data_IF_929007398356
#
_entry.id   IF_929007398356
#
_cell.length_a   1.000
_cell.length_b   1.000
_cell.length_c   1.000
_cell.angle_alpha   90.00
_cell.angle_beta   90.00
_cell.angle_gamma   90.00
#
_symmetry.space_group_name_H-M   'P 1'
#
loop_
_entity.id
_entity.type
_entity.pdbx_description
1 polymer ?
#
# COMPACT_ATOMS: atom_id res chain seq x y z
N UNK A 1 24.55 26.18 -28.34
CA UNK A 1 26.06 26.19 -29.21
C UNK A 1 25.73 25.55 -30.25
N UNK A 2 25.15 26.57 -31.51
CA UNK A 2 25.89 25.61 -32.59
C UNK A 2 27.27 25.28 -33.22
N UNK A 3 27.27 24.18 -34.41
CA UNK A 3 28.35 23.69 -34.42
C UNK A 3 29.37 24.89 -34.88
N UNK A 4 28.86 26.41 -36.18
CA UNK A 4 29.52 27.44 -36.20
C UNK A 4 29.88 28.03 -35.45
N UNK A 5 29.39 27.78 -33.61
CA UNK A 5 29.80 28.57 -32.69
C UNK A 5 31.22 28.27 -32.41
N UNK A 6 31.35 26.77 -32.11
CA UNK A 6 32.47 25.82 -31.64
C UNK A 6 33.72 25.72 -32.39
N UNK A 7 33.28 26.12 -33.56
CA UNK A 7 34.85 26.32 -34.56
C UNK A 7 35.55 27.41 -34.59
N UNK A 8 34.93 28.42 -34.32
CA UNK A 8 35.64 29.87 -34.13
C UNK A 8 36.46 29.85 -32.32
N UNK A 9 36.29 29.25 -31.69
CA UNK A 9 36.78 28.69 -30.38
C UNK A 9 38.12 27.77 -30.87
N UNK A 10 39.50 28.47 -29.63
CA UNK A 10 40.61 27.77 -29.84
C UNK A 10 40.75 26.89 -28.97
N UNK A 11 41.65 25.62 -29.26
CA UNK A 11 41.53 24.69 -28.19
C UNK A 11 41.44 24.52 -26.61
N UNK A 12 42.33 25.83 -26.59
CA UNK A 12 41.80 25.83 -24.59
C UNK A 12 40.43 26.14 -24.40
N UNK A 13 39.51 26.90 -24.98
CA UNK A 13 38.35 27.63 -25.04
C UNK A 13 37.73 26.34 -25.07
N UNK A 14 37.65 25.37 -26.29
CA UNK A 14 36.99 24.14 -26.41
C UNK A 14 37.35 23.06 -25.23
N UNK A 15 38.53 22.76 -24.99
CA UNK A 15 38.48 22.21 -23.48
C UNK A 15 38.10 22.21 -21.90
N UNK A 16 37.94 23.34 -21.85
CA UNK A 16 37.08 24.08 -20.61
C UNK A 16 35.29 24.19 -21.03
N UNK A 17 35.07 23.99 -22.06
CA UNK A 17 33.75 23.70 -22.47
C UNK A 17 33.03 22.09 -22.51
N UNK A 18 34.55 21.38 -22.94
CA UNK A 18 34.37 19.85 -22.72
C UNK A 18 34.20 19.23 -21.15
N UNK A 19 35.34 20.10 -20.54
CA UNK A 19 35.05 19.87 -18.96
C UNK A 19 34.08 20.04 -18.35
N UNK A 20 33.57 21.55 -18.55
CA UNK A 20 32.09 21.91 -17.72
C UNK A 20 30.78 21.11 -18.24
N UNK A 21 31.18 21.04 -19.75
CA UNK A 21 30.14 19.63 -19.66
C UNK A 21 29.85 18.68 -19.10
N UNK A 22 31.10 17.59 -18.89
CA UNK A 22 31.29 16.93 -18.23
C UNK A 22 31.01 16.54 -17.13
N UNK A 23 31.20 17.72 -16.07
CA UNK A 23 30.80 18.15 -14.71
C UNK A 23 29.34 18.30 -15.00
N UNK A 24 28.75 19.29 -15.63
CA UNK A 24 27.47 19.40 -15.38
C UNK A 24 26.93 17.80 -15.86
N UNK A 25 27.33 16.80 -16.47
CA UNK A 25 26.54 15.47 -17.51
C UNK A 25 26.73 14.79 -15.56
N UNK A 26 28.10 14.60 -15.38
CA UNK A 26 28.11 14.19 -13.93
C UNK A 26 26.99 14.17 -12.89
N UNK A 27 26.96 16.19 -12.71
CA UNK A 27 26.39 16.35 -11.80
C UNK A 27 24.47 16.01 -12.28
N UNK A 28 24.39 15.92 -13.58
CA UNK A 28 22.92 15.32 -14.27
C UNK A 28 22.76 14.32 -13.53
N UNK A 29 23.71 13.40 -13.60
CA UNK A 29 23.60 11.51 -13.75
C UNK A 29 23.60 11.28 -12.57
N UNK A 30 24.18 12.21 -11.57
CA UNK A 30 24.12 12.02 -9.77
C UNK A 30 22.53 12.38 -9.42
N UNK A 31 22.19 13.45 -10.21
CA UNK A 31 20.58 14.22 -10.02
C UNK A 31 19.68 12.65 -10.56
N UNK A 32 19.71 11.96 -11.56
CA UNK A 32 18.60 11.16 -12.04
C UNK A 32 19.31 10.36 -11.62
N UNK A 33 20.11 9.37 -11.04
CA UNK A 33 20.35 8.17 -10.29
C UNK A 33 20.04 8.33 -8.88
N UNK A 34 20.06 9.87 -8.18
CA UNK A 34 18.90 10.02 -7.04
C UNK A 34 17.31 9.97 -6.81
N UNK A 35 17.02 10.08 -8.24
CA UNK A 35 15.51 9.66 -8.70
C UNK A 35 15.33 8.26 -9.42
N UNK A 36 16.12 8.02 -9.97
CA UNK A 36 16.14 6.59 -10.79
C UNK A 36 17.21 5.06 -10.48
N UNK A 37 17.10 5.30 -8.94
CA UNK A 37 17.81 3.93 -8.44
C UNK A 37 16.76 2.92 -8.35
N UNK A 38 18.00 1.88 -8.26
CA UNK A 38 17.04 0.68 -7.80
C UNK A 38 15.89 0.51 -6.37
N UNK A 39 16.08 1.29 -5.60
CA UNK A 39 15.45 1.44 -4.45
C UNK A 39 14.12 2.56 -4.57
N UNK A 40 14.10 2.78 -6.28
CA UNK A 40 13.08 4.01 -6.72
C UNK A 40 11.89 3.22 -6.72
N UNK A 41 10.43 3.62 -6.01
CA UNK A 41 9.72 2.71 -6.09
C UNK A 41 8.96 2.54 -7.60
N UNK A 42 8.76 1.94 -8.06
CA UNK A 42 8.05 1.88 -9.82
C UNK A 42 7.06 2.93 -9.44
N UNK A 43 5.92 3.42 -8.79
CA UNK A 43 5.22 4.41 -8.76
C UNK A 43 5.89 6.30 -8.90
N UNK A 44 7.47 6.00 -8.54
CA UNK A 44 8.39 7.42 -8.67
C UNK A 44 9.35 7.41 -10.09
N UNK A 45 9.38 6.41 -10.73
CA UNK A 45 10.45 5.88 -11.97
C UNK A 45 9.47 6.97 -12.91
N UNK A 46 10.33 7.29 -14.17
CA UNK A 46 9.52 8.49 -15.31
C UNK A 46 9.42 6.44 -15.75
N UNK A 47 8.10 6.81 -16.51
CA UNK A 47 7.89 5.47 -17.18
C UNK A 47 8.67 6.23 -18.73
N UNK A 48 9.28 5.32 -19.40
CA UNK A 48 9.78 6.10 -20.76
C UNK A 48 8.55 5.36 -21.55
N UNK A 49 7.86 6.24 -22.61
CA UNK A 49 7.10 5.53 -23.63
C UNK A 49 7.55 4.37 -23.88
N UNK A 50 6.90 3.41 -23.65
CA UNK A 50 7.32 1.87 -24.33
C UNK A 50 6.95 2.07 -25.58
N UNK A 51 7.63 1.93 -26.79
CA UNK A 51 6.91 1.74 -27.79
C UNK A 51 6.08 0.62 -28.07
N UNK A 52 4.83 0.77 -28.66
CA UNK A 52 3.82 -0.34 -28.91
C UNK A 52 5.18 -1.68 -29.58
N UNK A 53 5.23 -2.58 -28.95
CA UNK A 53 5.59 -3.87 -29.89
C UNK A 53 4.53 -4.28 -30.31
N UNK A 54 4.29 -4.70 -31.17
CA UNK A 54 3.39 -5.51 -31.83
C UNK A 54 3.43 -6.61 -31.58
N UNK A 55 4.45 -7.40 -31.58
CA UNK A 55 5.33 -9.38 -31.29
C UNK A 55 4.77 -9.28 -29.63
N UNK A 56 4.46 -7.99 -29.24
CA UNK A 56 4.72 -8.66 -27.46
C UNK A 56 3.38 -9.62 -27.00
N UNK A 57 3.64 -10.36 -26.53
CA UNK A 57 2.51 -11.49 -26.14
C UNK A 57 1.18 -10.71 -25.46
N UNK A 58 0.29 -11.26 -25.80
CA UNK A 58 -1.40 -10.36 -25.05
C UNK A 58 -1.09 -10.76 -24.30
N UNK A 59 -1.17 -10.00 -23.04
CA UNK A 59 -1.36 -10.01 -21.34
C UNK A 59 -2.45 -11.78 -21.15
N UNK A 60 -1.80 -13.26 -20.59
CA UNK A 60 -2.11 -14.11 -21.27
C UNK A 60 -3.71 -13.40 -20.54
N UNK A 61 -4.90 -14.30 -21.14
CA UNK A 61 -6.15 -13.96 -20.32
C UNK A 61 -6.12 -14.54 -18.95
N UNK A 62 -7.16 -13.90 -18.01
CA UNK A 62 -7.51 -14.75 -17.06
C UNK A 62 -6.79 -16.06 -16.83
N UNK A 63 -6.46 -16.47 -15.62
CA UNK A 63 -5.57 -17.85 -15.23
C UNK A 63 -6.40 -18.51 -15.23
N UNK A 64 -6.41 -19.84 -15.24
CA UNK A 64 -6.92 -20.88 -14.98
C UNK A 64 -7.73 -21.89 -13.75
N UNK A 65 -9.03 -21.38 -12.79
CA UNK A 65 -9.17 -21.11 -11.87
C UNK A 65 -8.99 -20.18 -11.09
N UNK A 66 -9.10 -18.83 -11.79
CA UNK A 66 -9.41 -17.66 -11.17
C UNK A 66 -11.21 -17.85 -11.28
N UNK A 67 -11.85 -16.73 -9.89
CA UNK A 67 -13.42 -16.83 -9.81
C UNK A 67 -13.80 -16.59 -11.25
N UNK A 68 -14.52 -17.08 -12.29
CA UNK A 68 -14.98 -16.56 -13.61
C UNK A 68 -15.72 -15.09 -12.94
N UNK A 69 -15.57 -13.91 -14.56
CA UNK A 69 -16.53 -12.98 -13.86
C UNK A 69 -17.81 -13.02 -13.87
N UNK A 70 -18.06 -14.34 -13.58
CA UNK A 70 -20.11 -14.28 -12.95
C UNK A 70 -20.16 -13.32 -12.13
N UNK A 71 -21.32 -12.62 -12.48
CA UNK A 71 -22.01 -11.34 -11.19
C UNK A 71 -22.65 -12.70 -10.10
N UNK A 72 -22.22 -12.67 -8.89
CA UNK A 72 -23.45 -13.10 -8.03
C UNK A 72 -24.42 -11.96 -7.67
N UNK A 73 -25.48 -12.23 -8.05
CA UNK A 73 -26.32 -11.37 -7.53
C UNK A 73 -26.97 -11.83 -6.14
N UNK A 74 -27.00 -11.02 -5.14
CA UNK A 74 -27.47 -11.42 -3.73
C UNK A 74 -29.17 -11.43 -3.90
N UNK A 75 -30.18 -11.91 -3.09
CA UNK A 75 -31.33 -12.25 -2.82
C UNK A 75 -31.65 -10.49 -2.92
N UNK A 76 -33.10 -10.32 -3.38
CA UNK A 76 -33.88 -9.62 -4.16
C UNK A 76 -33.92 -9.34 -2.64
N UNK A 77 -34.36 -7.84 -2.23
CA UNK A 77 -34.69 -6.96 -0.95
C UNK A 77 -36.13 -6.96 -0.94
N UNK A 78 -36.55 -6.80 -2.54
CA UNK A 78 -38.22 -6.44 -2.77
C UNK A 78 -38.48 -7.51 -4.27
N UNK A 79 -39.83 -7.54 -4.07
CA UNK A 79 -40.10 -8.50 -5.50
C UNK A 79 -41.17 -7.49 -6.13
N UNK A 80 -40.60 -7.50 -7.48
CA UNK A 80 -41.88 -6.51 -8.06
C UNK A 80 -42.75 -7.66 -9.46
N UNK A 81 -43.84 -7.77 -9.89
CA UNK A 81 -44.07 -8.48 -10.79
C UNK A 81 -44.69 -7.72 -12.24
N UNK A 82 -44.26 -7.70 -12.96
CA UNK A 82 -44.68 -7.25 -14.38
C UNK A 82 -45.68 -8.11 -15.67
N UNK A 83 -46.93 -8.31 -15.08
CA UNK A 83 -47.77 -8.57 -15.97
C UNK A 83 -48.13 -8.02 -17.16
N UNK A 84 -48.84 -8.24 -18.03
CA UNK A 84 -49.56 -7.93 -19.34
C UNK A 84 -50.94 -8.75 -18.95
N UNK A 85 -52.03 -7.42 -19.26
CA UNK A 85 -53.33 -7.28 -19.60
C UNK A 85 -54.04 -7.72 -21.00
N UNK A 86 -52.82 -7.61 -21.84
CA UNK A 86 -52.95 -7.42 -23.26
C UNK A 86 -51.90 -7.19 -23.87
N UNK A 87 -51.76 -8.11 -25.25
CA UNK A 87 -50.38 -8.27 -25.83
C UNK A 87 -50.52 -6.91 -26.63
N UNK A 88 -48.75 -6.58 -27.27
CA UNK A 88 -48.90 -5.21 -28.07
C UNK A 88 -49.92 -5.11 -29.37
N UNK A 89 -50.78 -6.09 -29.66
CA UNK A 89 -51.74 -5.89 -30.65
C UNK A 89 -53.05 -5.68 -30.10
N UNK A 90 -53.64 -5.46 -28.66
CA UNK A 90 -54.66 -5.41 -28.04
C UNK A 90 -55.79 -6.98 -27.88
N UNK A 91 -54.83 -7.43 -28.00
CA UNK A 91 -55.82 -8.88 -27.58
C UNK A 91 -55.37 -9.12 -26.01
N UNK A 92 -56.57 -9.73 -25.66
CA UNK A 92 -56.60 -9.90 -23.98
C UNK A 92 -56.74 -11.48 -24.07
N UNK A 93 -56.91 -12.55 -24.90
CA UNK A 93 -56.17 -14.11 -24.13
C UNK A 93 -55.28 -14.16 -24.20
N UNK A 94 -54.59 -13.80 -22.75
CA UNK A 94 -53.07 -14.02 -23.09
C UNK A 94 -52.66 -15.59 -21.54
N UNK A 95 -52.18 -16.60 -22.50
CA UNK A 95 -52.11 -18.08 -21.68
C UNK A 95 -50.54 -17.76 -20.78
N UNK A 96 -50.63 -17.81 -19.91
CA UNK A 96 -49.43 -18.12 -18.61
C UNK A 96 -48.80 -18.99 -19.37
N UNK A 97 -47.26 -18.88 -20.07
CA UNK A 97 -46.57 -19.96 -19.94
C UNK A 97 -44.94 -19.82 -19.23
N UNK A 98 -44.46 -19.47 -18.34
CA UNK A 98 -43.78 -19.17 -16.97
C UNK A 98 -43.32 -17.90 -16.74
N UNK A 99 -42.33 -17.23 -16.07
CA UNK A 99 -41.69 -16.54 -15.65
C UNK A 99 -39.63 -16.83 -15.85
N UNK A 100 -39.72 -14.88 -16.15
CA UNK A 100 -38.19 -15.15 -16.27
C UNK A 100 -38.23 -13.81 -15.05
N UNK A 101 -36.59 -14.01 -13.87
CA UNK A 101 -36.36 -13.58 -13.13
C UNK A 101 -35.29 -12.79 -13.77
N UNK A 102 -35.29 -11.63 -13.40
CA UNK A 102 -34.43 -10.36 -12.96
C UNK A 102 -34.21 -9.88 -12.17
N UNK A 103 -32.63 -9.34 -11.35
CA UNK A 103 -32.86 -8.87 -10.35
C UNK A 103 -32.15 -7.79 -11.00
N UNK A 104 -32.31 -5.84 -10.08
CA UNK A 104 -31.87 -5.40 -10.48
C UNK A 104 -30.64 -4.78 -8.82
N UNK A 105 -29.57 -3.97 -8.94
CA UNK A 105 -29.09 -3.34 -7.99
C UNK A 105 -28.90 -1.68 -8.33
N UNK A 106 -29.72 -1.54 -7.88
CA UNK A 106 -29.66 0.34 -7.47
C UNK A 106 -29.85 0.98 -6.86
N UNK A 107 -29.42 2.25 -6.04
CA UNK A 107 -29.62 3.25 -5.40
C UNK A 107 -31.40 3.74 -4.88
N UNK A 108 -31.82 3.13 -4.20
CA UNK A 108 -33.54 3.92 -3.71
C UNK A 108 -33.14 5.11 -3.92
N UNK A 109 -34.74 5.80 -4.18
CA UNK A 109 -34.91 7.25 -4.27
C UNK A 109 -34.44 7.91 -3.10
N UNK A 110 -34.58 7.77 -2.41
CA UNK A 110 -34.07 8.08 -0.75
C UNK A 110 -33.10 7.39 -0.23
N UNK A 111 -31.88 7.14 -0.17
CA UNK A 111 -30.75 6.59 -0.31
C UNK A 111 -30.39 6.96 1.16
N UNK A 112 -31.07 7.93 2.16
CA UNK A 112 -30.37 8.30 3.70
C UNK A 112 -31.86 8.45 4.38
N UNK A 113 -32.14 7.55 4.95
CA UNK A 113 -32.90 7.99 5.91
C UNK A 113 -32.96 8.73 7.47
N UNK A 114 -33.73 9.44 7.35
CA UNK A 114 -33.78 10.36 8.28
C UNK A 114 -34.97 10.22 9.56
N UNK A 115 -34.78 9.71 10.67
CA UNK A 115 -35.52 9.49 11.73
C UNK A 115 -35.68 10.55 12.91
N UNK A 116 -36.72 11.22 12.78
CA UNK A 116 -37.35 11.86 14.07
C UNK A 116 -36.79 11.38 15.37
N UNK A 117 -36.17 11.82 17.05
CA UNK A 117 -36.19 11.07 17.68
C UNK A 117 -36.46 12.34 18.51
N UNK A 118 -37.78 12.30 19.76
CA UNK A 118 -38.36 12.81 20.53
C UNK A 118 -37.89 12.54 21.52
N UNK A 119 -37.24 13.34 22.61
CA UNK A 119 -37.27 12.99 23.83
C UNK A 119 -38.66 13.66 24.57
N UNK A 120 -38.91 13.17 25.26
CA UNK A 120 -39.81 13.57 26.29
C UNK A 120 -39.61 14.23 27.50
N UNK A 121 -40.20 14.89 27.85
CA UNK A 121 -39.21 15.66 29.60
C UNK A 121 -40.45 15.43 30.42
N UNK A 122 -40.18 14.90 31.93
CA UNK A 122 -40.84 15.00 32.68
C UNK A 122 -40.59 15.42 34.33
N UNK A 123 -41.63 16.19 34.80
CA UNK A 123 -41.22 16.72 36.07
C UNK A 123 -42.06 15.45 36.77
N UNK A 124 -40.85 15.57 37.95
CA UNK A 124 -40.82 14.34 39.05
C UNK A 124 -41.02 15.26 40.18
N UNK A 125 -42.05 15.62 40.86
CA UNK A 125 -42.87 16.30 42.08
C UNK A 125 -42.37 15.79 43.12
N UNK A 126 -41.36 14.66 43.58
CA UNK A 126 -41.12 13.50 44.63
C UNK A 126 -39.62 14.54 44.81
N UNK A 127 -39.07 14.88 43.54
CA UNK A 127 -37.63 15.26 43.77
C UNK A 127 -37.06 16.88 43.45
N UNK A 128 -38.39 17.29 42.74
CA UNK A 128 -38.28 18.46 42.22
C UNK A 128 -37.30 18.69 41.53
N UNK A 129 -37.27 17.63 39.96
CA UNK A 129 -35.69 17.65 39.06
C UNK A 129 -36.92 17.15 37.59
N UNK A 130 -36.90 18.48 36.78
CA UNK A 130 -37.14 17.84 35.16
C UNK A 130 -35.94 17.14 34.75
N UNK A 131 -36.83 15.94 34.35
CA UNK A 131 -35.79 14.36 33.57
C UNK A 131 -36.34 14.22 32.15
N UNK A 132 -35.39 14.33 30.96
CA UNK A 132 -35.04 14.01 29.79
C UNK A 132 -34.70 12.62 29.54
N UNK A 133 -35.52 12.06 28.76
CA UNK A 133 -35.78 10.20 28.31
C UNK A 133 -34.90 10.63 27.58
N UNK A 134 -33.82 9.75 27.10
CA UNK A 134 -32.37 9.75 26.87
C UNK A 134 -32.47 9.37 25.16
N UNK A 135 -31.53 10.09 24.48
CA UNK A 135 -31.89 10.09 22.78
C UNK A 135 -30.17 10.07 22.30
N UNK A 136 -30.38 9.63 21.05
CA UNK A 136 -29.22 9.40 20.37
C UNK A 136 -28.11 10.98 20.79
N UNK A 137 -26.97 10.81 20.74
CA UNK A 137 -25.83 11.99 21.02
C UNK A 137 -26.01 12.51 19.21
N UNK A 138 -25.66 11.83 18.72
CA UNK A 138 -24.61 12.22 17.40
C UNK A 138 -26.55 12.24 16.42
N UNK A 139 -25.99 13.91 15.42
CA UNK A 139 -26.30 13.85 14.51
C UNK A 139 -26.76 12.90 13.21
N UNK A 140 -25.68 12.32 12.93
CA UNK A 140 -25.14 11.31 12.12
C UNK A 140 -25.25 9.87 12.51
N UNK A 141 -25.63 8.91 12.14
CA UNK A 141 -25.82 7.46 12.61
C UNK A 141 -24.75 6.83 12.31
N UNK A 142 -24.70 5.75 12.92
CA UNK A 142 -23.41 4.95 12.62
C UNK A 142 -23.55 4.36 11.39
N UNK A 143 -24.30 4.20 10.76
CA UNK A 143 -23.89 3.69 8.95
C UNK A 143 -23.27 4.61 8.32
N UNK A 144 -24.37 6.06 8.49
CA UNK A 144 -23.55 6.86 7.75
C UNK A 144 -22.45 7.78 7.96
N UNK A 145 -21.56 7.43 9.40
CA UNK A 145 -20.82 7.54 9.84
C UNK A 145 -19.58 6.51 9.13
N UNK A 146 -20.10 5.44 9.72
CA UNK A 146 -19.43 4.36 8.59
C UNK A 146 -18.72 4.13 7.18
N UNK A 147 -20.31 5.09 6.36
CA UNK A 147 -19.50 5.21 4.73
C UNK A 147 -18.98 6.64 4.68
N UNK A 148 -19.09 7.91 5.06
CA UNK A 148 -18.36 8.65 6.11
C UNK A 148 -16.44 8.38 5.28
N UNK A 149 -16.22 7.64 6.51
CA UNK A 149 -15.07 6.83 6.87
C UNK A 149 -14.11 6.48 5.77
N UNK A 150 -14.95 5.07 5.30
CA UNK A 150 -15.17 4.49 4.13
C UNK A 150 -14.45 5.12 2.93
N UNK A 151 -15.12 6.19 2.62
CA UNK A 151 -15.49 6.91 1.20
C UNK A 151 -13.94 8.23 1.20
N UNK A 152 -13.88 8.77 2.75
CA UNK A 152 -12.74 9.34 2.71
C UNK A 152 -11.34 8.69 2.64
N UNK A 153 -11.42 7.48 3.26
CA UNK A 153 -10.31 6.37 2.97
C UNK A 153 -9.76 6.51 1.51
N UNK A 154 -10.86 6.79 0.67
CA UNK A 154 -10.85 6.76 -0.83
C UNK A 154 -10.45 8.01 -1.80
N UNK A 155 -11.18 8.68 -1.25
CA UNK A 155 -11.10 10.47 -1.88
C UNK A 155 -9.99 10.82 -1.46
N UNK A 156 -9.52 10.77 0.29
CA UNK A 156 -8.74 11.68 0.92
C UNK A 156 -9.37 13.41 1.38
N UNK A 157 -10.15 13.60 0.85
CA UNK A 157 -10.81 15.13 0.60
C UNK A 157 -12.00 14.91 1.70
N UNK A 158 -12.23 16.01 2.62
CA UNK A 158 -13.20 16.27 3.76
C UNK A 158 -14.19 16.77 3.05
N UNK A 159 -13.98 17.84 2.09
CA UNK A 159 -15.16 18.09 1.28
C UNK A 159 -15.69 17.62 -0.04
N UNK A 160 -14.62 16.56 -0.66
CA UNK A 160 -15.44 15.68 -1.96
C UNK A 160 -16.48 14.92 -0.90
N UNK A 161 -16.02 14.46 -0.10
CA UNK A 161 -16.73 13.80 0.84
C UNK A 161 -17.76 14.17 1.44
N UNK A 162 -17.90 15.49 1.99
CA UNK A 162 -19.36 16.27 2.66
C UNK A 162 -20.05 16.06 0.97
N UNK A 163 -19.51 16.70 0.26
CA UNK A 163 -20.42 17.35 -0.88
C UNK A 163 -21.19 15.81 -1.55
N UNK A 164 -20.19 14.61 -1.58
CA UNK A 164 -21.07 13.68 -1.94
C UNK A 164 -22.54 13.03 -1.33
N UNK A 165 -21.64 13.30 -0.08
CA UNK A 165 -23.41 12.65 1.16
C UNK A 165 -24.27 14.13 0.82
N UNK A 166 -24.36 15.40 0.60
CA UNK A 166 -25.25 16.12 0.58
C UNK A 166 -25.87 16.11 -0.58
N UNK A 167 -25.49 15.91 -1.87
CA UNK A 167 -26.50 15.33 -2.75
C UNK A 167 -27.00 14.26 -3.03
N UNK A 168 -26.72 13.16 -1.79
CA UNK A 168 -27.49 11.82 -1.43
C UNK A 168 -28.25 12.31 -0.28
N UNK A 169 -28.43 13.53 -0.22
CA UNK A 169 -29.62 13.76 0.78
C UNK A 169 -29.32 13.86 2.38
N UNK A 170 -28.12 14.28 2.67
CA UNK A 170 -27.40 14.47 4.26
C UNK A 170 -26.75 16.33 4.06
N UNK A 171 -27.76 17.06 4.02
CA UNK A 171 -27.15 18.80 3.24
C UNK A 171 -26.85 19.77 4.40
N UNK A 172 -26.77 19.02 5.58
CA UNK A 172 -25.88 19.95 6.54
C UNK A 172 -24.79 18.92 6.96
N UNK A 173 -23.87 18.41 6.66
CA UNK A 173 -22.66 16.98 6.42
C UNK A 173 -21.88 18.20 5.69
N UNK A 174 -21.04 19.03 6.48
CA UNK A 174 -19.82 19.72 6.20
C UNK A 174 -18.30 18.69 6.28
N UNK A 175 -17.22 19.54 5.73
CA UNK A 175 -16.12 18.65 5.83
C UNK A 175 -15.58 18.96 7.28
N UNK A 176 -16.30 20.12 8.02
CA UNK A 176 -15.72 20.57 9.48
C UNK A 176 -16.09 18.98 10.38
N UNK A 177 -17.41 18.45 10.08
CA UNK A 177 -17.89 17.02 10.79
C UNK A 177 -17.42 15.87 9.80
N UNK A 178 -17.27 16.11 8.75
CA UNK A 178 -16.76 14.92 8.17
C UNK A 178 -14.59 14.73 9.09
N UNK A 179 -13.90 15.80 8.99
CA UNK A 179 -13.16 15.39 10.26
C UNK A 179 -13.54 14.79 11.31
N UNK A 180 -14.46 15.45 11.89
CA UNK A 180 -14.99 15.28 13.72
C UNK A 180 -15.17 13.76 13.57
N UNK A 181 -16.63 13.04 12.42
CA UNK A 181 -16.18 11.85 12.81
C UNK A 181 -14.75 10.78 12.42
N UNK A 182 -13.99 11.52 11.46
CA UNK A 182 -12.60 10.83 11.39
C UNK A 182 -12.08 10.75 12.69
N UNK A 183 -11.63 11.48 13.31
CA UNK A 183 -11.20 11.62 14.38
C UNK A 183 -11.58 10.37 15.50
N UNK A 184 -12.93 10.78 15.61
CA UNK A 184 -13.47 9.61 16.63
C UNK A 184 -13.48 8.07 16.02
N UNK A 185 -13.45 7.79 15.00
CA UNK A 185 -12.83 6.53 14.63
C UNK A 185 -11.15 6.14 14.54
N UNK A 186 -10.87 7.66 14.45
CA UNK A 186 -9.00 7.15 14.71
C UNK A 186 -8.90 6.88 16.21
N UNK A 187 -9.72 8.04 17.36
CA UNK A 187 -9.93 7.23 18.80
C UNK A 187 -10.16 5.91 19.31
N UNK A 188 -11.14 5.55 18.71
CA UNK A 188 -11.63 4.49 18.35
C UNK A 188 -11.36 3.08 18.14
N UNK A 189 -10.37 2.79 17.35
CA UNK A 189 -9.16 2.33 16.99
C UNK A 189 -8.21 2.20 17.15
N UNK A 190 -7.40 3.11 17.89
CA UNK A 190 -6.10 3.54 18.34
C UNK A 190 -6.05 1.57 19.39
N UNK A 191 -7.11 1.04 20.10
CA UNK A 191 -6.83 0.23 20.98
C UNK A 191 -6.99 -1.48 19.70
N UNK A 192 -7.80 -1.22 18.96
CA UNK A 192 -8.01 -2.70 17.86
C UNK A 192 -6.60 -2.54 16.89
N UNK A 193 -5.52 -1.46 16.55
CA UNK A 193 -4.75 -1.33 15.91
C UNK A 193 -3.35 -1.40 17.14
N UNK A 194 -3.66 -1.02 18.27
CA UNK A 194 -2.94 -1.70 19.16
C UNK A 194 -2.44 -2.85 19.35
N UNK A 195 -3.31 -3.67 19.35
CA UNK A 195 -3.94 -5.19 19.65
C UNK A 195 -3.17 -5.70 18.46
N UNK A 196 -3.34 -5.39 16.99
CA UNK A 196 -2.94 -5.69 16.02
C UNK A 196 -1.59 -5.46 15.79
N UNK A 197 -0.95 -4.43 16.35
CA UNK A 197 0.25 -4.77 16.27
C UNK A 197 1.32 -5.55 17.27
N UNK A 198 0.52 -5.92 18.32
CA UNK A 198 0.77 -7.03 19.42
C UNK A 198 0.57 -8.15 18.86
N UNK A 199 -0.13 -8.55 17.86
CA UNK A 199 -0.86 -10.22 17.38
C UNK A 199 0.60 -10.11 16.40
N UNK A 200 0.67 -9.06 15.51
CA UNK A 200 1.68 -8.64 14.40
C UNK A 200 2.96 -8.91 15.20
N UNK A 201 3.28 -8.66 16.38
CA UNK A 201 4.82 -8.89 16.79
C UNK A 201 4.94 -10.22 17.33
N UNK A 202 4.01 -11.20 17.64
CA UNK A 202 4.19 -12.95 17.15
C UNK A 202 4.44 -13.62 16.74
N UNK A 203 4.09 -12.59 15.06
CA UNK A 203 4.62 -13.77 13.75
C UNK A 203 6.59 -14.12 14.05
N UNK A 204 6.46 -15.07 13.09
CA UNK A 204 8.14 -15.42 13.34
C UNK A 204 8.87 -14.80 11.92
N UNK A 205 7.94 -14.01 11.24
CA UNK A 205 9.03 -13.01 10.36
C UNK A 205 7.88 -11.85 10.47
N UNK A 206 8.34 -10.45 10.14
CA UNK A 206 7.65 -9.35 9.96
C UNK A 206 8.15 -8.83 8.56
N UNK A 207 7.47 -8.08 7.45
CA UNK A 207 8.22 -7.19 6.68
C UNK A 207 7.90 -6.23 6.61
N UNK A 208 8.83 -5.42 6.89
CA UNK A 208 9.15 -3.92 6.83
C UNK A 208 9.64 -3.11 5.79
N UNK A 209 9.34 -2.24 5.86
CA UNK A 209 9.76 -1.25 5.21
C UNK A 209 9.25 0.31 4.83
N UNK A 210 9.56 1.54 4.80
CA UNK A 210 9.17 2.97 4.78
C UNK A 210 9.04 3.80 3.62
N UNK A 211 8.12 4.74 3.75
CA UNK A 211 8.09 5.96 2.58
C UNK A 211 8.02 7.07 2.87
N UNK A 212 8.04 8.02 2.81
CA UNK A 212 8.10 9.47 2.97
C UNK A 212 6.91 9.81 2.64
N UNK A 213 6.47 10.95 3.54
CA UNK A 213 5.13 11.48 3.84
C UNK A 213 5.38 12.76 4.37
N UNK A 214 5.25 14.68 3.68
CA UNK A 214 5.10 15.44 4.55
C UNK A 214 4.34 15.70 5.34
N UNK A 215 4.42 16.02 6.48
CA UNK A 215 3.46 16.63 7.94
C UNK A 215 3.88 18.34 7.29
N UNK A 216 2.56 19.38 7.08
CA UNK A 216 3.03 20.38 6.77
C UNK A 216 4.43 21.09 6.45
N UNK A 217 4.37 20.59 4.80
CA UNK A 217 5.55 20.74 4.32
C UNK A 217 6.51 20.05 4.54
N UNK A 218 6.65 19.39 6.05
CA UNK A 218 8.20 19.20 6.47
C UNK A 218 8.52 17.87 6.23
N UNK A 219 9.35 17.20 5.39
CA UNK A 219 9.47 15.74 5.06
C UNK A 219 9.64 15.28 6.65
N UNK A 220 9.01 13.79 6.43
CA UNK A 220 8.46 12.83 7.41
C UNK A 220 8.54 11.66 7.14
N UNK A 221 8.20 10.31 7.37
CA UNK A 221 7.91 8.71 7.00
C UNK A 221 6.85 8.51 7.21
N UNK A 222 6.03 7.36 7.11
CA UNK A 222 5.31 6.38 7.35
C UNK A 222 6.01 4.88 7.26
N UNK A 223 6.19 4.16 8.60
CA UNK A 223 6.75 3.09 8.60
C UNK A 223 5.32 2.11 8.60
N UNK A 224 5.77 0.65 7.44
CA UNK A 224 5.32 -0.32 7.51
C UNK A 224 5.28 -1.45 8.01
N UNK A 225 4.74 -1.96 9.18
CA UNK A 225 4.97 -3.07 9.44
C UNK A 225 3.68 -4.18 8.80
N UNK A 226 3.80 -5.31 8.13
CA UNK A 226 2.98 -6.21 7.50
C UNK A 226 3.34 -7.53 7.74
N UNK A 227 2.36 -8.33 8.48
CA UNK A 227 2.24 -9.80 7.78
C UNK A 227 1.16 -10.58 7.19
N UNK A 228 0.95 -11.65 6.82
CA UNK A 228 0.03 -11.63 5.96
C UNK A 228 -1.81 -11.32 5.83
N UNK A 229 -1.85 -11.22 7.18
CA UNK A 229 -3.18 -10.76 7.38
C UNK A 229 -3.39 -9.48 8.27
N UNK A 230 -2.23 -8.59 8.49
CA UNK A 230 -1.89 -7.15 9.53
C UNK A 230 -1.33 -6.42 8.80
N UNK A 231 -1.55 -5.17 8.64
CA UNK A 231 -1.03 -3.86 8.34
C UNK A 231 -1.52 -2.72 9.22
N UNK A 232 0.62 -2.28 9.97
CA UNK A 232 0.45 -1.38 10.76
C UNK A 232 1.36 -0.11 10.39
N UNK A 233 0.59 0.57 9.74
CA UNK A 233 1.27 2.20 9.84
C UNK A 233 1.61 2.75 10.36
N UNK A 234 2.62 3.52 11.07
CA UNK A 234 2.68 4.37 11.69
C UNK A 234 4.05 6.11 11.10
N UNK A 235 3.31 6.69 10.96
CA UNK A 235 3.66 8.37 10.67
C UNK A 235 4.79 8.96 11.66
N UNK A 236 6.15 9.05 11.33
CA UNK A 236 7.22 9.36 12.04
C UNK A 236 7.86 10.59 11.72
N UNK A 237 8.63 11.43 12.58
CA UNK A 237 9.50 12.31 12.23
C UNK A 237 10.54 12.42 11.33
N UNK A 238 10.97 11.03 11.28
CA UNK A 238 11.73 10.32 10.39
C UNK A 238 12.12 8.79 10.38
N UNK A 239 13.24 8.84 9.40
CA UNK A 239 13.49 7.24 8.76
C UNK A 239 14.82 6.61 9.81
N UNK A 240 15.30 7.13 11.17
CA UNK A 240 16.00 6.68 11.98
C UNK A 240 15.64 5.50 12.46
N UNK A 241 16.53 4.84 12.65
CA UNK A 241 16.61 3.32 13.85
C UNK A 241 15.67 3.46 15.18
N UNK A 242 15.41 4.50 15.45
CA UNK A 242 14.57 4.77 16.89
C UNK A 242 13.31 4.84 16.81
N UNK A 243 12.58 5.13 15.53
CA UNK A 243 11.70 4.82 14.84
C UNK A 243 11.13 3.95 15.21
N UNK A 244 11.89 2.95 14.16
CA UNK A 244 11.41 1.64 14.42
C UNK A 244 11.53 1.07 15.65
N UNK A 245 12.69 1.07 16.77
CA UNK A 245 12.93 0.40 17.87
C UNK A 245 11.34 1.20 18.82
N UNK A 246 10.67 2.17 18.88
CA UNK A 246 9.67 3.09 19.06
C UNK A 246 8.33 2.24 18.98
N UNK A 247 8.02 1.29 17.40
CA UNK A 247 7.07 0.94 16.95
C UNK A 247 6.77 -0.74 17.65
N UNK A 248 8.08 -1.36 17.07
CA UNK A 248 8.16 -2.64 17.08
C UNK A 248 9.04 -3.27 18.37
N UNK A 249 9.55 -2.50 19.24
CA UNK A 249 10.19 -2.87 20.71
C UNK A 249 11.34 -4.00 20.30
N UNK A 250 11.76 -4.76 21.01
CA UNK A 250 12.24 -5.95 20.81
C UNK A 250 11.61 -6.84 20.35
N UNK A 251 11.87 -7.62 19.04
CA UNK A 251 11.28 -8.29 18.29
C UNK A 251 12.13 -9.68 17.89
N UNK A 252 11.98 -11.03 18.44
CA UNK A 252 12.74 -11.43 18.33
C UNK A 252 12.62 -12.55 17.10
N UNK A 253 11.52 -12.06 16.08
CA UNK A 253 11.72 -12.81 14.74
C UNK A 253 12.41 -12.07 13.59
N UNK A 254 12.40 -12.52 12.42
CA UNK A 254 12.89 -12.17 11.37
C UNK A 254 12.07 -10.80 10.51
N UNK A 255 12.92 -9.91 10.57
CA UNK A 255 12.37 -8.81 9.61
C UNK A 255 13.07 -8.87 7.96
N UNK A 256 12.03 -8.94 7.07
CA UNK A 256 11.99 -9.34 5.62
C UNK A 256 11.86 -7.48 5.07
N UNK A 257 13.24 -7.39 4.60
CA UNK A 257 13.47 -5.55 4.71
C UNK A 257 14.36 -5.37 3.15
N UNK A 258 14.36 -4.21 2.90
CA UNK A 258 15.33 -3.80 1.85
C UNK A 258 16.81 -3.02 2.61
N UNK A 259 18.02 -3.07 1.74
CA UNK A 259 19.46 -3.04 2.22
C UNK A 259 19.78 -1.63 3.31
N UNK A 260 18.21 -1.11 4.21
CA UNK A 260 18.57 -0.03 4.89
C UNK A 260 18.97 -0.44 6.47
N UNK A 261 20.07 0.54 7.08
CA UNK A 261 20.65 -0.09 8.22
C UNK A 261 19.99 0.70 9.60
N UNK A 262 18.68 1.32 9.17
CA UNK A 262 17.62 1.53 10.33
C UNK A 262 17.84 -0.29 10.90
N UNK A 263 17.61 -1.31 10.25
CA UNK A 263 17.15 -2.47 11.07
C UNK A 263 18.41 -3.80 11.28
N UNK A 264 19.44 -2.89 11.36
CA UNK A 264 21.05 -3.56 11.66
C UNK A 264 21.04 -4.35 12.90
N UNK A 265 19.63 -4.08 13.61
CA UNK A 265 19.64 -4.34 15.32
C UNK A 265 18.91 -5.78 15.33
N UNK A 266 18.36 -5.98 14.22
CA UNK A 266 17.07 -7.08 14.38
C UNK A 266 17.85 -8.25 13.20
N UNK A 267 17.62 -9.45 13.49
CA UNK A 267 17.77 -10.61 12.63
C UNK A 267 17.12 -10.48 11.18
N UNK A 268 17.60 -10.40 9.95
CA UNK A 268 17.01 -10.00 9.00
C UNK A 268 17.00 -10.80 7.66
N UNK A 269 16.10 -10.76 6.75
CA UNK A 269 15.79 -11.42 5.16
C UNK A 269 15.83 -9.95 4.70
N UNK A 270 16.98 -9.82 3.75
CA UNK A 270 17.15 -8.84 2.80
C UNK A 270 16.54 -9.27 1.22
N UNK A 271 16.01 -8.62 0.86
CA UNK A 271 15.71 -8.82 -0.54
C UNK A 271 15.92 -8.83 -1.40
N UNK A 272 15.83 -10.12 -1.49
CA UNK A 272 16.32 -11.14 -3.07
C UNK A 272 15.92 -10.13 -4.79
N UNK A 273 14.62 -9.59 -4.66
CA UNK A 273 14.27 -8.73 -5.56
C UNK A 273 14.99 -7.32 -5.65
N UNK A 274 15.37 -6.44 -4.85
CA UNK A 274 15.92 -5.63 -5.23
C UNK A 274 17.31 -5.55 -4.89
N UNK A 275 18.16 -6.47 -4.53
CA UNK A 275 19.66 -7.31 -4.98
C UNK A 275 19.61 -7.49 -6.38
N UNK A 276 18.77 -8.45 -7.03
CA UNK A 276 18.56 -8.69 -8.61
C UNK A 276 18.30 -7.34 -9.61
N UNK A 277 17.54 -6.65 -8.92
CA UNK A 277 17.07 -5.20 -9.69
C UNK A 277 18.19 -4.58 -9.67
N UNK A 278 19.16 -4.26 -8.78
CA UNK A 278 20.49 -3.25 -8.67
C UNK A 278 21.41 -4.28 -9.82
N UNK A 279 21.59 -5.84 -9.01
CA UNK A 279 22.79 -6.16 -10.44
C UNK A 279 22.33 -6.09 -11.76
N UNK A 280 21.11 -6.14 -12.03
CA UNK A 280 20.46 -5.54 -13.32
C UNK A 280 20.86 -4.20 -14.29
N UNK A 281 20.70 -3.09 -13.11
CA UNK A 281 21.11 -1.80 -13.50
C UNK A 281 22.87 -1.96 -13.97
N UNK A 282 23.29 -2.77 -13.30
CA UNK A 282 25.19 -2.47 -13.30
C UNK A 282 25.24 -3.34 -14.25
N UNK A 283 24.56 -4.46 -15.21
CA UNK A 283 24.57 -5.28 -16.00
C UNK A 283 24.13 -4.84 -17.27
N UNK A 284 23.63 -3.31 -17.35
CA UNK A 284 22.94 -2.82 -18.78
C UNK A 284 24.02 -2.39 -19.53
N UNK A 285 24.89 -1.61 -18.94
CA UNK A 285 25.80 -1.15 -19.60
C UNK A 285 27.52 -2.32 -19.27
N UNK A 286 27.27 -3.12 -19.21
CA UNK A 286 28.66 -4.03 -19.13
C UNK A 286 28.59 -5.32 -18.31
N UNK A 287 29.21 -5.83 -19.92
CA UNK A 287 29.19 -7.81 -20.37
C UNK A 287 29.63 -8.67 -19.48
N UNK A 288 30.63 -7.88 -19.05
CA UNK A 288 31.83 -8.94 -17.23
C UNK A 288 30.42 -9.17 -16.03
N UNK A 289 29.78 -7.72 -16.07
CA UNK A 289 28.60 -7.70 -14.83
C UNK A 289 27.53 -8.87 -15.19
N UNK A 290 27.17 -8.14 -16.35
CA UNK A 290 26.07 -8.89 -16.97
C UNK A 290 26.05 -10.78 -16.57
N UNK A 291 27.25 -11.54 -16.80
CA UNK A 291 27.14 -12.49 -16.88
C UNK A 291 27.11 -12.76 -14.53
N UNK A 292 27.94 -11.78 -14.22
CA UNK A 292 27.40 -12.34 -12.67
C UNK A 292 26.13 -11.95 -12.39
N UNK A 293 25.07 -11.38 -12.94
CA UNK A 293 23.99 -11.12 -12.97
C UNK A 293 23.26 -11.95 -13.16
N UNK A 294 23.50 -12.91 -13.89
CA UNK A 294 23.11 -14.32 -14.79
C UNK A 294 23.06 -15.28 -13.65
N UNK A 295 24.63 -14.97 -12.56
CA UNK A 295 25.14 -16.49 -12.18
C UNK A 295 24.08 -15.44 -10.66
N UNK A 296 24.05 -14.49 -10.44
CA UNK A 296 23.09 -14.27 -9.09
C UNK A 296 21.28 -14.43 -9.14
N UNK A 297 20.86 -14.61 -10.48
CA UNK A 297 19.39 -14.83 -10.88
C UNK A 297 19.56 -16.11 -10.69
N UNK A 298 20.19 -17.25 -10.89
CA UNK A 298 19.95 -18.46 -10.86
C UNK A 298 20.50 -19.29 -9.74
N UNK A 299 21.30 -18.48 -8.50
CA UNK A 299 21.35 -18.76 -6.80
C UNK A 299 19.89 -18.08 -6.51
N UNK A 300 19.27 -17.11 -7.06
CA UNK A 300 17.97 -17.07 -6.33
C UNK A 300 17.11 -18.17 -6.53
N UNK A 301 17.05 -18.33 -8.08
CA UNK A 301 15.91 -18.84 -8.71
C UNK A 301 16.44 -20.45 -7.92
N UNK A 302 17.49 -20.86 -7.33
CA UNK A 302 18.11 -22.25 -7.11
C UNK A 302 17.19 -22.08 -5.38
N UNK A 303 17.84 -20.97 -4.96
CA UNK A 303 17.40 -21.00 -3.45
C UNK A 303 15.63 -20.79 -3.33
N UNK A 304 15.24 -20.28 -3.95
CA UNK A 304 13.39 -19.85 -4.11
C UNK A 304 12.39 -21.24 -4.44
N UNK A 305 13.55 -22.38 -5.26
CA UNK A 305 13.29 -23.82 -5.32
C UNK A 305 13.38 -24.57 -4.10
N UNK A 306 14.22 -24.24 -3.27
CA UNK A 306 14.68 -24.84 -1.69
C UNK A 306 13.57 -24.29 -0.67
N UNK A 307 12.89 -23.57 -0.76
CA UNK A 307 11.66 -22.62 -0.07
C UNK A 307 10.63 -23.89 0.15
N UNK A 308 10.40 -23.79 1.13
CA UNK A 308 9.07 -24.62 1.72
C UNK A 308 9.57 -26.33 2.13
N UNK A 309 10.95 -26.48 2.03
CA UNK A 309 11.57 -27.60 2.88
C UNK A 309 12.63 -27.10 3.26
N UNK A 310 13.10 -27.30 4.83
CA UNK A 310 14.03 -26.61 5.44
C UNK A 310 15.76 -27.68 4.25
N UNK A 311 16.77 -26.25 3.66
CA UNK A 311 17.71 -27.17 2.67
C UNK A 311 18.28 -27.69 3.72
N UNK A 312 19.11 -29.12 2.91
CA UNK A 312 20.49 -29.44 4.27
C UNK A 312 21.44 -28.79 4.06
N UNK A 313 22.13 -28.56 5.28
CA UNK A 313 23.43 -27.43 5.14
C UNK A 313 24.59 -27.56 4.01
N UNK A 314 24.67 -28.23 3.87
CA UNK A 314 25.28 -28.67 1.94
C UNK A 314 24.93 -27.74 1.01
N UNK A 315 23.40 -28.02 1.09
CA UNK A 315 23.13 -27.24 0.24
C UNK A 315 23.00 -25.79 0.28
N UNK A 316 23.02 -25.44 1.41
CA UNK A 316 23.44 -23.87 2.13
C UNK A 316 24.29 -23.27 1.37
N UNK A 317 25.69 -24.38 2.10
CA UNK A 317 27.00 -24.11 1.76
C UNK A 317 27.37 -23.54 0.51
N UNK A 318 26.86 -24.42 -0.15
CA UNK A 318 26.83 -24.71 -2.02
C UNK A 318 26.81 -22.90 -2.40
N UNK A 319 25.16 -23.12 -1.99
CA UNK A 319 24.56 -21.26 -2.39
C UNK A 319 25.49 -20.50 -2.26
N UNK A 320 26.23 -20.41 -0.91
CA UNK A 320 27.04 -19.29 -0.25
C UNK A 320 28.42 -19.00 -0.90
N UNK A 321 29.02 -20.46 -1.20
CA UNK A 321 30.11 -20.23 -1.68
C UNK A 321 30.12 -19.43 -2.96
N UNK A 322 29.03 -20.65 -4.05
CA UNK A 322 28.65 -19.28 -5.41
C UNK A 322 28.53 -18.21 -5.17
N UNK A 323 28.22 -17.34 -4.60
CA UNK A 323 27.71 -16.35 -3.65
C UNK A 323 28.87 -15.47 -3.39
N UNK A 324 29.78 -16.23 -2.96
CA UNK A 324 31.10 -15.41 -2.81
C UNK A 324 32.07 -15.22 -3.74
N UNK A 325 31.71 -16.30 -4.76
CA UNK A 325 32.97 -16.65 -5.52
C UNK A 325 31.63 -15.39 -6.76
N UNK A 326 31.16 -14.57 -6.56
CA UNK A 326 30.19 -13.73 -7.34
C UNK A 326 30.86 -12.54 -7.12
N UNK A 327 31.00 -12.24 -6.11
CA UNK A 327 31.65 -11.29 -5.17
C UNK A 327 32.80 -10.98 -5.41
N UNK A 328 33.80 -12.09 -5.92
CA UNK A 328 35.37 -11.66 -5.77
C UNK A 328 35.35 -11.66 -7.56
N UNK A 329 34.56 -12.33 -8.14
CA UNK A 329 34.71 -11.37 -9.51
C UNK A 329 34.09 -10.15 -9.66
N UNK A 330 32.82 -10.00 -8.66
CA UNK A 330 32.48 -8.31 -9.14
C UNK A 330 33.37 -7.46 -8.77
N UNK A 331 34.43 -7.94 -7.73
CA UNK A 331 35.35 -6.59 -7.26
C UNK A 331 36.47 -6.57 -8.51
N UNK A 332 36.79 -7.86 -9.02
CA UNK A 332 37.69 -7.80 -10.02
C UNK A 332 37.49 -6.82 -11.44
N UNK A 333 36.40 -6.78 -11.24
CA UNK A 333 35.81 -5.68 -12.28
C UNK A 333 35.42 -4.17 -11.70
N UNK A 334 36.33 -3.08 -12.32
CA UNK A 334 36.29 -1.95 -11.45
C UNK A 334 35.04 -0.81 -11.49
N UNK A 335 34.47 -1.22 -12.44
CA UNK A 335 32.54 -0.79 -12.26
C UNK A 335 31.70 -1.55 -11.48
N UNK A 336 32.10 -3.02 -11.08
CA UNK A 336 31.76 -3.77 -10.04
C UNK A 336 31.65 -3.90 -8.75
N UNK A 337 32.83 -3.15 -8.37
CA UNK A 337 33.33 -2.75 -7.07
C UNK A 337 32.13 -2.47 -6.23
N UNK A 338 31.59 -1.69 -6.40
CA UNK A 338 30.64 -1.03 -5.29
C UNK A 338 29.08 -1.98 -5.52
N UNK A 339 28.95 -3.03 -6.33
CA UNK A 339 27.85 -3.92 -5.94
C UNK A 339 28.76 -5.13 -5.45
N UNK A 340 29.93 -5.47 -5.32
CA UNK A 340 30.27 -6.56 -4.57
C UNK A 340 30.19 -6.18 -3.11
N UNK A 341 30.66 -5.01 -2.94
CA UNK A 341 31.17 -3.89 -1.50
C UNK A 341 29.35 -4.44 -0.76
N UNK A 342 28.52 -4.09 -1.84
CA UNK A 342 26.80 -4.24 -1.35
C UNK A 342 26.49 -5.49 -1.05
N UNK A 343 27.18 -6.49 -1.63
CA UNK A 343 26.58 -7.94 -1.63
C UNK A 343 27.90 -8.47 -0.57
N UNK A 344 29.14 -8.13 -0.16
CA UNK A 344 29.31 -8.40 0.92
C UNK A 344 28.81 -7.72 2.08
N UNK A 345 28.41 -6.92 2.83
CA UNK A 345 27.60 -5.78 3.69
C UNK A 345 26.40 -6.25 3.90
N UNK A 346 25.84 -7.50 3.26
CA UNK A 346 24.42 -7.94 3.29
C UNK A 346 24.96 -9.44 4.34
N UNK A 347 25.73 -10.00 3.69
CA UNK A 347 26.47 -11.19 4.52
C UNK A 347 25.51 -12.58 4.55
N UNK A 348 25.06 -12.90 6.11
CA UNK A 348 24.68 -13.34 6.38
C UNK A 348 22.69 -13.30 6.28
N UNK A 349 22.76 -12.16 6.10
CA UNK A 349 20.83 -11.63 5.77
C UNK A 349 20.75 -11.60 4.10
N UNK A 350 21.53 -11.92 3.39
CA UNK A 350 21.00 -12.71 2.45
C UNK A 350 20.43 -14.04 2.31
N UNK A 351 20.59 -14.95 3.33
CA UNK A 351 20.62 -16.56 3.07
C UNK A 351 19.82 -16.69 4.73
N UNK A 352 19.22 -15.73 5.46
CA UNK A 352 18.06 -16.11 6.47
C UNK A 352 16.83 -17.03 6.12
N UNK A 353 16.44 -16.96 4.88
CA UNK A 353 15.17 -17.86 4.88
C UNK A 353 15.96 -19.10 4.58
N UNK A 354 16.67 -19.53 4.28
CA UNK A 354 17.48 -20.70 4.26
C UNK A 354 16.95 -21.82 5.46
N UNK A 355 17.31 -21.28 6.76
CA UNK A 355 17.06 -21.16 7.65
C UNK A 355 16.19 -21.67 8.26
N UNK A 356 14.84 -20.62 7.57
CA UNK A 356 13.40 -20.87 8.20
C UNK A 356 12.67 -21.01 7.29
N UNK A 357 12.60 -21.62 6.66
CA UNK A 357 11.44 -22.22 5.24
C UNK A 357 10.16 -21.75 5.01
N UNK A 358 9.64 -21.06 6.45
CA UNK A 358 8.36 -19.83 6.42
C UNK A 358 8.81 -18.40 5.88
N UNK A 359 9.91 -18.58 5.60
CA UNK A 359 10.61 -16.77 6.21
C UNK A 359 10.78 -16.02 4.30
N UNK A 360 10.06 -15.64 3.55
CA UNK A 360 10.43 -14.94 2.26
C UNK A 360 11.44 -14.41 1.95
N UNK A 361 11.97 -15.16 0.65
CA UNK A 361 13.59 -13.92 0.14
C UNK A 361 13.24 -13.15 -0.30
N UNK A 362 11.70 -12.08 0.12
CA UNK A 362 11.26 -11.18 -1.03
C UNK A 362 10.52 -10.19 -0.19
N UNK A 363 10.53 -8.67 0.09
CA UNK A 363 9.81 -7.94 0.52
C UNK A 363 8.65 -7.18 0.03
N UNK A 364 8.10 -7.66 -1.27
CA UNK A 364 6.99 -7.40 -2.01
C UNK A 364 5.57 -7.22 -1.56
N UNK A 365 5.61 -7.77 -0.33
CA UNK A 365 4.24 -7.73 0.70
C UNK A 365 4.44 -6.20 1.53
N UNK A 366 5.51 -5.58 1.60
CA UNK A 366 5.41 -4.30 2.19
C UNK A 366 5.56 -3.29 1.13
N UNK A 367 6.25 -3.98 -0.13
CA UNK A 367 6.71 -2.52 -1.08
C UNK A 367 4.32 -2.42 -1.57
N UNK A 368 4.11 -3.39 -1.51
CA UNK A 368 2.46 -3.46 -1.70
C UNK A 368 1.89 -3.01 -0.99
N UNK A 369 1.51 -3.26 0.42
CA UNK A 369 0.94 -2.50 1.87
C UNK A 369 1.38 -1.24 1.60
N UNK A 370 2.75 -0.42 1.30
CA UNK A 370 2.74 1.20 1.31
C UNK A 370 2.00 1.88 0.17
N UNK A 371 1.75 1.02 -0.72
CA UNK A 371 1.31 1.51 -2.32
C UNK A 371 -0.03 2.34 -1.71
N UNK A 372 -0.43 1.63 -1.11
CA UNK A 372 -1.85 2.83 -0.48
C UNK A 372 -1.04 4.30 -0.37
N UNK A 373 -0.35 4.42 0.96
CA UNK A 373 0.38 5.35 1.21
C UNK A 373 0.87 6.24 0.17
N UNK A 374 1.38 5.63 -0.61
CA UNK A 374 2.34 6.23 -2.10
C UNK A 374 1.01 6.87 -2.66
N UNK A 375 0.08 6.40 -2.65
CA UNK A 375 -1.33 6.64 -3.99
C UNK A 375 -1.90 8.16 -2.47
N UNK A 376 -1.93 7.99 -1.67
CA UNK A 376 -2.37 9.03 -0.43
C UNK A 376 -1.45 10.19 -0.98
N UNK A 377 -0.26 10.08 -0.92
CA UNK A 377 0.75 11.11 -1.22
C UNK A 377 0.24 12.02 -2.60
N UNK A 378 0.17 10.93 -3.42
CA UNK A 378 -0.10 11.85 -4.81
C UNK A 378 -1.24 12.43 -4.68
N UNK A 379 -2.90 11.76 -3.96
CA UNK A 379 -3.79 12.60 -3.99
C UNK A 379 -3.89 13.77 -2.89
N UNK A 380 -3.19 14.33 -2.17
CA UNK A 380 -3.35 15.02 -0.58
C UNK A 380 -2.22 15.49 -0.57
N UNK A 381 -1.11 14.95 -0.99
CA UNK A 381 0.13 16.07 -1.30
C UNK A 381 0.70 15.77 0.39
N UNK A 382 0.54 16.15 1.37
CA UNK A 382 0.68 16.20 2.78
C UNK A 382 -0.73 16.16 3.77
N UNK A 383 -0.02 15.88 4.87
CA UNK A 383 -1.12 15.85 6.09
C UNK A 383 -0.89 17.17 6.94
N UNK A 384 -1.65 17.55 7.62
CA UNK A 384 -1.21 19.31 8.23
C UNK A 384 -1.04 19.19 9.68
N UNK A 385 -1.48 17.92 10.49
CA UNK A 385 -1.27 18.30 11.84
C UNK A 385 -1.76 16.58 12.53
N UNK A 386 -1.72 16.30 14.26
CA UNK A 386 -2.27 15.19 14.43
C UNK A 386 -3.41 14.23 14.25
N UNK A 387 -4.22 15.17 13.70
CA UNK A 387 -5.49 14.41 13.47
C UNK A 387 -5.06 13.81 11.62
N UNK A 388 -4.51 13.92 11.28
CA UNK A 388 -4.11 13.47 10.13
C UNK A 388 -2.92 12.29 10.59
N UNK A 389 -2.10 12.59 11.20
CA UNK A 389 -1.42 11.47 11.90
C UNK A 389 -2.20 10.32 12.17
N UNK A 390 -2.71 10.49 13.14
CA UNK A 390 -3.98 9.63 13.88
C UNK A 390 -5.04 8.63 12.77
N UNK A 391 -5.11 9.15 11.75
CA UNK A 391 -6.20 8.79 10.65
C UNK A 391 -5.32 7.76 9.77
N UNK A 392 -3.64 8.29 9.82
CA UNK A 392 -2.88 7.57 8.98
C UNK A 392 -2.34 6.06 9.92
N UNK A 393 -2.02 6.12 10.92
CA UNK A 393 -1.81 5.26 12.15
C UNK A 393 -2.68 4.89 12.79
N UNK A 394 -3.86 4.88 12.93
CA UNK A 394 -5.15 4.16 13.44
C UNK A 394 -5.98 3.81 12.43
N UNK A 395 -6.39 4.43 11.58
CA UNK A 395 -7.53 4.72 10.36
C UNK A 395 -7.12 3.31 9.15
N UNK A 396 -6.39 3.80 8.78
CA UNK A 396 -5.70 3.52 7.51
C UNK A 396 -5.16 2.10 8.05
N UNK A 397 -4.50 2.10 9.03
CA UNK A 397 -4.12 -0.15 9.66
C UNK A 397 -4.57 -0.54 9.68
N UNK A 398 -5.89 -0.04 10.48
CA UNK A 398 -6.96 -0.92 10.64
C UNK A 398 -7.61 -1.30 9.41
N UNK A 399 -8.31 -0.45 8.39
CA UNK A 399 -8.62 -0.47 7.25
C UNK A 399 -7.90 -1.67 6.45
N UNK A 400 -6.47 -1.38 5.83
CA UNK A 400 -6.10 -2.27 5.82
C UNK A 400 -5.74 -3.89 6.28
N UNK A 401 -5.65 -3.90 7.44
CA UNK A 401 -5.73 -5.22 8.14
C UNK A 401 -6.92 -5.59 7.74
N UNK A 402 -8.16 -5.26 8.17
CA UNK A 402 -9.64 -5.89 7.73
C UNK A 402 -9.65 -6.45 6.04
N UNK A 403 -9.23 -5.53 5.26
CA UNK A 403 -8.85 -6.21 3.99
C UNK A 403 -7.99 -7.30 3.75
N UNK A 404 -6.93 -7.99 4.73
CA UNK A 404 -6.16 -8.82 4.61
C UNK A 404 -6.35 -9.70 5.01
N UNK A 405 -7.44 -9.29 5.75
CA UNK A 405 -8.69 -10.61 6.82
C UNK A 405 -10.03 -10.96 6.26
N UNK A 406 -9.64 -10.34 4.60
CA UNK A 406 -11.20 -10.46 3.62
C UNK A 406 -12.47 -10.18 4.60
N UNK A 407 -12.02 -9.33 5.81
CA UNK A 407 -13.46 -8.96 6.13
C UNK A 407 -14.55 -7.54 5.26
N UNK A 408 -15.51 -7.11 5.39
CA UNK A 408 -16.46 -6.73 5.09
C UNK A 408 -16.38 -4.80 5.91
N UNK A 409 -14.90 -4.44 5.28
CA UNK A 409 -14.94 -2.72 6.00
C UNK A 409 -16.09 -2.12 6.46
N UNK A 410 -17.31 -1.93 5.93
CA UNK A 410 -18.48 -1.05 6.45
C UNK A 410 -19.18 -1.93 7.58
N UNK A 411 -19.13 -2.86 7.36
CA UNK A 411 -19.96 -3.95 8.46
C UNK A 411 -18.83 -3.45 10.12
N UNK A 412 -17.72 -4.17 9.64
CA UNK A 412 -16.92 -3.69 10.85
C UNK A 412 -17.04 -1.96 11.48
N UNK A 413 -16.68 -1.24 10.27
CA UNK A 413 -16.88 0.48 10.40
C UNK A 413 -18.10 0.51 11.90
N UNK A 414 -19.47 0.24 11.11
CA UNK A 414 -20.63 -0.14 11.96
C UNK A 414 -20.42 -0.47 13.33
N UNK A 415 -20.07 -1.83 13.22
CA UNK A 415 -19.49 -1.90 14.92
C UNK A 415 -18.65 -1.16 15.08
N UNK A 416 -17.97 -0.76 14.94
CA UNK A 416 -17.23 0.36 15.60
C UNK A 416 -17.88 1.69 16.33
N UNK A 417 -18.54 1.91 15.10
CA UNK A 417 -19.34 2.87 15.58
C UNK A 417 -20.94 2.90 16.45
N UNK A 418 -20.84 1.72 16.53
CA UNK A 418 -21.82 1.01 17.47
C UNK A 418 -21.55 1.18 18.74
N UNK A 419 -20.35 1.01 19.18
CA UNK A 419 -20.03 0.52 20.98
C UNK A 419 -19.92 2.21 20.98
N UNK A 420 -20.54 2.23 22.37
CA UNK A 420 -20.66 3.30 23.03
C UNK A 420 -19.45 3.86 23.67
#
# INVERSE_FOLDING_TARGET
MKREDLQKLNQEQLIDIIFSLLERVDKLERKLNAYENPHTPSSKQRKKNTEHDPNKPRFPGKPPGSLGGGIEIPPADTTEQHTLSECPEGHKDLEYKGMRTQRVIDFPEKPLLVTEHQMFRYFCPCCDILIEAEGPRDVYGPRLRSAVTMLKNLTLSSQKTADFFRQLGAPTLSAAQVQHIIGEFADKLKQPREAYLQEALKNNYLHADETGMRRDGKNQQVWGIFTKFIAILTATAGRGRKYLQEIIGKYNGIIVRDGYAAYDEYVSQRCWAHLIRECKKYAENNKEIDIQYIRVKKIYEGMKAMLGKLPCEEAITKVKTEFANVITCLNAIRKGRKLAVHLKNGGEEWFTALYHSNVPLENNHAERGLRHIVLHRKMMGCYRNDKGKKFIDNVISVLQTWKLQEKNIFRELCAVAMRT
#
